data_IF_685169670873
#
_entry.id   IF_685169670873
#
_cell.length_a   1.000
_cell.length_b   1.000
_cell.length_c   1.000
_cell.angle_alpha   90.00
_cell.angle_beta   90.00
_cell.angle_gamma   90.00
#
_symmetry.space_group_name_H-M   'P 1'
#
loop_
_entity.id
_entity.type
_entity.pdbx_description
1 polymer ?
#
# COMPACT_ATOMS: atom_id res chain seq x y z
N UNK A 1 29.67 -64.76 -10.23
CA UNK A 1 29.27 -65.59 -9.25
C UNK A 1 28.00 -65.02 -8.30
N UNK A 2 26.84 -65.78 -8.29
CA UNK A 2 25.55 -65.27 -8.05
C UNK A 2 25.35 -65.59 -6.07
N UNK A 3 25.20 -64.77 -5.60
CA UNK A 3 25.23 -64.89 -3.97
C UNK A 3 23.30 -64.80 -3.65
N UNK A 4 23.12 -65.85 -2.86
CA UNK A 4 21.95 -65.70 -2.64
C UNK A 4 22.17 -65.38 -0.70
N UNK A 5 21.41 -63.87 -0.66
CA UNK A 5 20.94 -63.68 0.80
C UNK A 5 19.10 -63.47 0.86
N UNK A 6 19.31 -64.10 2.35
CA UNK A 6 17.85 -63.56 2.50
C UNK A 6 17.71 -62.28 3.00
N UNK A 7 16.30 -61.54 3.37
CA UNK A 7 16.60 -60.39 4.06
C UNK A 7 15.25 -60.31 4.20
N UNK A 8 14.98 -59.57 5.67
CA UNK A 8 13.53 -59.31 6.09
C UNK A 8 12.91 -58.02 5.85
N UNK A 9 11.61 -57.61 5.42
CA UNK A 9 11.21 -56.38 4.63
C UNK A 9 9.62 -56.39 5.54
N UNK A 10 9.84 -55.08 6.36
CA UNK A 10 7.99 -55.15 6.29
C UNK A 10 7.16 -55.09 5.62
N UNK A 11 5.97 -55.18 5.14
CA UNK A 11 4.41 -55.34 4.56
C UNK A 11 4.98 -53.86 3.55
N UNK A 12 5.05 -52.86 4.45
CA UNK A 12 5.08 -50.73 3.90
C UNK A 12 6.40 -51.15 3.10
N UNK A 13 7.36 -51.68 2.97
CA UNK A 13 8.21 -51.61 1.91
C UNK A 13 8.59 -52.50 0.98
N UNK A 14 7.93 -53.52 0.77
CA UNK A 14 7.63 -54.26 -0.02
C UNK A 14 6.47 -53.86 -0.98
N UNK A 15 5.10 -53.07 -0.47
CA UNK A 15 4.28 -52.34 -1.31
C UNK A 15 5.04 -51.15 -2.03
N UNK A 16 5.88 -50.30 -1.94
CA UNK A 16 7.20 -49.23 -2.00
C UNK A 16 7.90 -50.23 -3.52
N UNK A 17 8.23 -51.00 -3.13
CA UNK A 17 9.06 -52.01 -4.44
C UNK A 17 7.85 -52.67 -5.04
N UNK A 18 6.49 -52.47 -5.61
CA UNK A 18 5.39 -52.83 -6.33
C UNK A 18 5.66 -52.43 -7.43
N UNK A 19 6.10 -51.13 -7.69
CA UNK A 19 6.07 -50.92 -9.26
C UNK A 19 7.50 -51.98 -10.23
N UNK A 20 8.53 -51.50 -9.20
CA UNK A 20 9.46 -52.65 -9.67
C UNK A 20 9.20 -54.02 -10.26
N UNK A 21 8.57 -54.23 -8.91
CA UNK A 21 8.36 -56.20 -8.93
C UNK A 21 7.30 -55.90 -10.26
N UNK A 22 6.42 -55.61 -10.81
CA UNK A 22 5.70 -55.34 -12.07
C UNK A 22 6.26 -55.22 -12.71
N UNK A 23 7.15 -54.14 -13.02
CA UNK A 23 8.30 -53.92 -14.20
C UNK A 23 9.40 -55.30 -14.29
N UNK A 24 9.23 -56.03 -13.50
CA UNK A 24 10.16 -57.18 -13.41
C UNK A 24 8.99 -58.88 -13.57
N UNK A 25 7.94 -58.37 -13.80
CA UNK A 25 7.14 -59.79 -13.92
C UNK A 25 7.22 -60.63 -12.40
N UNK A 26 7.16 -59.52 -10.82
CA UNK A 26 6.81 -60.52 -9.88
C UNK A 26 8.30 -61.05 -9.30
N UNK A 27 9.58 -60.44 -9.84
CA UNK A 27 10.78 -60.89 -9.70
C UNK A 27 11.42 -59.85 -8.91
N UNK A 28 11.43 -60.23 -7.42
CA UNK A 28 11.76 -59.65 -6.43
C UNK A 28 13.79 -59.11 -6.22
N UNK A 29 14.12 -60.02 -6.79
CA UNK A 29 15.47 -60.02 -7.19
C UNK A 29 15.99 -59.08 -7.85
N UNK A 30 15.09 -59.04 -8.89
CA UNK A 30 15.26 -58.24 -10.27
C UNK A 30 15.16 -56.74 -9.87
N UNK A 31 13.74 -56.69 -9.17
CA UNK A 31 13.05 -55.32 -8.67
C UNK A 31 14.55 -54.89 -7.49
N UNK A 32 15.22 -55.58 -6.57
CA UNK A 32 16.04 -55.00 -6.01
C UNK A 32 17.76 -55.06 -6.45
N UNK A 33 18.23 -55.78 -7.57
CA UNK A 33 18.89 -55.02 -8.08
C UNK A 33 18.63 -53.52 -9.31
N UNK A 34 17.22 -53.54 -9.55
CA UNK A 34 17.44 -52.20 -10.24
C UNK A 34 17.18 -50.93 -9.44
N UNK A 35 16.44 -51.48 -7.88
CA UNK A 35 16.71 -50.04 -7.06
C UNK A 35 18.06 -50.11 -6.48
N UNK A 36 19.09 -50.59 -6.00
CA UNK A 36 20.31 -50.89 -6.00
C UNK A 36 21.06 -50.09 -7.36
N UNK A 37 20.48 -50.26 -8.58
CA UNK A 37 21.17 -49.75 -9.57
C UNK A 37 20.79 -47.78 -9.56
N UNK A 38 19.68 -47.80 -9.15
CA UNK A 38 19.08 -46.11 -8.91
C UNK A 38 19.55 -45.46 -7.68
N UNK A 39 19.96 -46.24 -6.37
CA UNK A 39 20.71 -46.31 -5.69
C UNK A 39 22.18 -45.68 -5.75
N UNK A 40 22.96 -46.69 -6.86
CA UNK A 40 24.05 -46.42 -7.07
C UNK A 40 24.48 -44.96 -8.02
N UNK A 41 23.63 -45.50 -8.71
CA UNK A 41 23.42 -43.66 -9.72
C UNK A 41 22.99 -42.51 -8.91
N UNK A 42 21.91 -43.02 -8.08
CA UNK A 42 21.69 -41.56 -7.06
C UNK A 42 23.34 -41.34 -6.20
N UNK A 43 23.91 -42.08 -5.73
CA UNK A 43 25.03 -41.65 -4.94
C UNK A 43 26.08 -41.46 -5.60
N UNK A 44 26.19 -41.79 -6.72
CA UNK A 44 27.69 -41.24 -7.52
C UNK A 44 27.09 -39.23 -7.65
N UNK A 45 26.05 -38.85 -7.48
CA UNK A 45 26.04 -37.44 -7.67
C UNK A 45 25.82 -36.66 -6.26
N UNK A 46 25.28 -37.61 -5.04
CA UNK A 46 25.02 -37.28 -3.57
C UNK A 46 25.70 -38.00 -2.76
N UNK A 47 26.55 -36.87 -1.44
CA UNK A 47 27.32 -37.63 -0.71
C UNK A 47 26.35 -38.64 0.50
N UNK A 48 24.87 -38.89 0.46
CA UNK A 48 24.26 -39.56 1.55
C UNK A 48 23.50 -40.21 0.53
N UNK A 49 22.11 -41.15 1.24
CA UNK A 49 21.24 -41.31 0.89
C UNK A 49 19.77 -40.39 0.98
N UNK A 50 19.88 -40.08 2.21
CA UNK A 50 19.00 -38.61 2.48
C UNK A 50 19.05 -37.74 1.59
N UNK A 51 20.17 -37.63 1.08
CA UNK A 51 20.20 -36.10 0.37
C UNK A 51 19.67 -36.28 -1.30
N UNK A 52 20.37 -37.95 -1.79
CA UNK A 52 19.75 -38.49 -2.82
C UNK A 52 18.57 -38.30 -3.20
N UNK A 53 17.57 -39.05 -1.55
CA UNK A 53 16.15 -39.28 -1.53
C UNK A 53 15.48 -37.34 -1.96
N UNK A 54 16.20 -36.88 -1.07
CA UNK A 54 15.52 -35.50 -0.85
C UNK A 54 15.83 -34.75 -2.56
N UNK A 55 16.92 -35.05 -3.54
CA UNK A 55 16.39 -34.44 -5.05
C UNK A 55 15.56 -35.45 -5.53
N UNK A 56 15.77 -36.44 -5.54
CA UNK A 56 14.75 -37.23 -6.89
C UNK A 56 13.04 -36.69 -6.21
N UNK A 57 13.26 -36.36 -4.81
CA UNK A 57 11.94 -35.58 -4.22
C UNK A 57 11.61 -34.09 -4.98
N UNK A 58 12.51 -33.59 -5.64
CA UNK A 58 12.90 -31.82 -5.87
C UNK A 58 12.66 -32.13 -7.33
N UNK A 59 13.18 -33.45 -7.88
CA UNK A 59 13.87 -33.21 -9.23
C UNK A 59 12.13 -33.07 -10.40
N UNK A 60 11.13 -33.83 -9.95
CA UNK A 60 9.92 -33.76 -11.00
C UNK A 60 9.42 -32.04 -10.99
N UNK A 61 9.61 -31.47 -9.61
CA UNK A 61 9.22 -29.87 -9.79
C UNK A 61 9.67 -28.74 -10.53
N UNK A 62 11.23 -29.45 -10.48
CA UNK A 62 12.05 -29.05 -11.78
C UNK A 62 12.30 -29.03 -12.71
N UNK A 63 11.81 -30.19 -12.95
CA UNK A 63 11.35 -30.46 -14.71
C UNK A 63 10.36 -29.95 -15.06
N UNK A 64 8.44 -30.05 -14.23
CA UNK A 64 7.67 -29.16 -14.56
C UNK A 64 8.30 -27.66 -14.82
N UNK A 65 9.03 -26.99 -13.87
CA UNK A 65 8.77 -25.85 -14.40
C UNK A 65 10.18 -25.30 -15.34
N UNK A 66 10.93 -26.87 -15.99
CA UNK A 66 11.80 -26.43 -16.79
C UNK A 66 10.96 -26.88 -18.24
N UNK A 67 10.10 -27.13 -18.28
CA UNK A 67 8.63 -27.60 -19.40
C UNK A 67 7.81 -26.16 -19.27
N UNK A 68 7.42 -25.68 -18.02
CA UNK A 68 6.70 -24.60 -18.28
C UNK A 68 7.69 -23.37 -19.22
N UNK A 69 8.80 -23.47 -18.77
CA UNK A 69 9.91 -22.36 -19.67
C UNK A 69 10.17 -22.94 -21.00
N UNK A 70 10.23 -24.26 -21.14
CA UNK A 70 10.12 -24.40 -22.25
C UNK A 70 9.02 -24.20 -23.87
N UNK A 71 7.91 -23.97 -22.87
CA UNK A 71 6.55 -24.05 -23.81
C UNK A 71 6.30 -23.07 -23.35
N UNK A 72 7.25 -21.82 -23.10
CA UNK A 72 6.58 -20.55 -22.68
C UNK A 72 5.83 -20.07 -21.86
N UNK A 73 4.98 -20.70 -21.34
CA UNK A 73 4.31 -20.60 -20.21
C UNK A 73 4.84 -19.81 -18.84
N UNK A 74 6.16 -20.49 -18.51
CA UNK A 74 7.25 -19.27 -17.27
C UNK A 74 8.01 -18.87 -18.17
N UNK A 75 8.86 -17.94 -17.26
CA UNK A 75 10.31 -16.78 -17.61
C UNK A 75 10.96 -16.93 -16.75
N UNK A 76 11.97 -17.06 -17.38
CA UNK A 76 13.28 -16.26 -16.60
C UNK A 76 13.63 -15.37 -15.97
N UNK A 77 13.53 -14.90 -14.85
CA UNK A 77 13.88 -13.47 -14.87
C UNK A 77 15.02 -13.59 -13.79
N UNK A 78 15.83 -12.39 -14.31
CA UNK A 78 16.95 -12.20 -12.90
C UNK A 78 16.44 -11.54 -11.62
N UNK A 79 17.24 -11.90 -10.60
CA UNK A 79 16.28 -11.47 -9.02
C UNK A 79 16.04 -10.41 -9.27
N UNK A 80 17.73 -9.49 -9.74
CA UNK A 80 17.74 -7.80 -9.29
C UNK A 80 16.77 -7.14 -9.92
N UNK A 81 16.30 -7.90 -11.14
CA UNK A 81 14.82 -7.02 -12.33
C UNK A 81 13.80 -7.23 -11.40
N UNK A 82 13.76 -8.76 -10.85
CA UNK A 82 12.13 -8.53 -10.53
C UNK A 82 12.22 -8.57 -8.99
N UNK A 83 13.30 -8.05 -8.03
CA UNK A 83 13.10 -7.46 -7.35
C UNK A 83 13.23 -5.77 -7.46
N UNK A 84 13.49 -4.97 -8.13
CA UNK A 84 13.18 -3.70 -9.66
C UNK A 84 11.47 -3.72 -9.11
N UNK A 85 11.27 -4.75 -10.49
CA UNK A 85 9.67 -4.76 -10.75
C UNK A 85 8.75 -4.49 -9.31
N UNK A 86 8.81 -5.43 -8.02
CA UNK A 86 8.32 -5.17 -7.05
C UNK A 86 8.44 -4.25 -6.39
N UNK A 87 9.53 -3.60 -6.46
CA UNK A 87 9.59 -1.86 -5.75
C UNK A 87 9.21 -0.80 -6.59
N UNK A 88 8.84 -1.05 -7.61
CA UNK A 88 8.12 -0.59 -8.72
C UNK A 88 6.45 -0.25 -8.83
N UNK A 89 6.06 -1.44 -8.11
CA UNK A 89 4.85 -1.70 -8.43
C UNK A 89 3.98 -1.23 -7.18
N UNK A 90 4.89 -1.09 -6.16
CA UNK A 90 4.72 -1.23 -4.69
C UNK A 90 3.61 0.32 -4.73
N UNK A 91 2.56 0.10 -3.73
CA UNK A 91 1.51 0.81 -3.49
C UNK A 91 0.40 1.05 -4.84
N UNK A 92 0.18 0.15 -6.00
CA UNK A 92 -0.31 0.19 -6.83
C UNK A 92 -1.23 -1.45 -6.67
N UNK A 93 -2.77 -1.48 -7.02
CA UNK A 93 -3.25 -2.69 -6.36
C UNK A 93 -3.01 -3.45 -7.67
N UNK A 94 -2.71 -4.75 -7.04
CA UNK A 94 -3.06 -5.42 -8.27
C UNK A 94 -4.60 -6.11 -9.09
N UNK A 95 -4.51 -6.21 -9.84
CA UNK A 95 -6.10 -6.29 -10.76
C UNK A 95 -6.92 -7.52 -10.50
N UNK A 96 -7.89 -7.69 -10.09
CA UNK A 96 -8.41 -8.99 -9.81
C UNK A 96 -8.08 -10.19 -10.61
N UNK A 97 -8.27 -9.81 -11.50
CA UNK A 97 -8.93 -11.02 -12.93
C UNK A 97 -6.94 -11.92 -12.74
N UNK A 98 -5.90 -10.94 -12.53
CA UNK A 98 -4.64 -11.46 -12.27
C UNK A 98 -4.48 -12.09 -10.68
N UNK A 99 -5.23 -11.52 -10.10
CA UNK A 99 -5.05 -12.08 -8.41
C UNK A 99 -5.79 -13.98 -8.61
N UNK A 100 -6.93 -13.66 -9.57
CA UNK A 100 -7.76 -14.68 -9.53
C UNK A 100 -6.96 -16.55 -10.23
N UNK A 101 -5.93 -15.79 -11.08
CA UNK A 101 -5.39 -16.68 -11.97
C UNK A 101 -4.26 -16.94 -11.11
N UNK A 102 -3.71 -16.29 -10.35
CA UNK A 102 -2.28 -16.43 -9.16
C UNK A 102 -2.66 -17.30 -8.25
N UNK A 103 -4.14 -17.51 -7.46
CA UNK A 103 -4.84 -17.99 -6.79
C UNK A 103 -6.06 -18.35 -7.04
N UNK A 104 -6.59 -19.74 -7.40
CA UNK A 104 -7.84 -20.24 -8.58
C UNK A 104 -8.27 -20.03 -7.03
N UNK A 105 -9.24 -19.57 -6.90
CA UNK A 105 -10.82 -19.34 -5.59
C UNK A 105 -11.54 -20.57 -5.45
N UNK A 106 -11.89 -20.80 -6.96
CA UNK A 106 -12.41 -22.13 -6.80
C UNK A 106 -12.06 -23.65 -6.76
N UNK A 107 -10.31 -23.74 -6.48
CA UNK A 107 -9.56 -24.72 -6.22
C UNK A 107 -9.32 -24.52 -3.84
N UNK A 108 -9.77 -23.67 -3.91
CA UNK A 108 -9.32 -23.23 -2.52
C UNK A 108 -10.47 -23.51 -1.74
N UNK A 109 -10.59 -23.97 -0.94
CA UNK A 109 -12.26 -24.04 -0.47
C UNK A 109 -11.75 -23.39 1.36
N UNK A 110 -11.02 -23.23 1.81
CA UNK A 110 -10.50 -23.17 3.38
C UNK A 110 -9.28 -22.34 3.76
N UNK A 111 -9.12 -22.08 4.64
CA UNK A 111 -7.39 -20.77 5.19
C UNK A 111 -6.69 -21.99 4.77
N UNK A 112 -6.51 -23.40 5.14
CA UNK A 112 -5.68 -24.45 4.91
C UNK A 112 -5.33 -24.72 3.86
N UNK A 113 -6.04 -25.00 3.51
CA UNK A 113 -5.45 -25.24 1.83
C UNK A 113 -5.63 -24.21 0.99
N UNK A 114 -5.78 -22.49 1.51
CA UNK A 114 -4.83 -21.44 1.32
C UNK A 114 -3.73 -21.19 1.58
N UNK A 115 -2.82 -21.74 3.06
CA UNK A 115 -1.63 -21.80 3.18
C UNK A 115 -0.90 -22.62 2.34
N UNK A 116 -1.30 -23.89 2.07
CA UNK A 116 -0.92 -25.18 1.99
C UNK A 116 -0.83 -24.75 0.14
N UNK A 117 -1.57 -24.24 -0.54
CA UNK A 117 -1.26 -23.96 -2.19
C UNK A 117 -0.26 -22.72 -2.03
N UNK A 118 -0.41 -22.20 -1.03
CA UNK A 118 0.58 -20.41 -1.52
C UNK A 118 2.19 -20.94 -0.99
N UNK A 119 2.49 -22.32 -0.17
CA UNK A 119 4.11 -22.64 -0.08
C UNK A 119 4.25 -23.65 -0.70
N UNK A 120 3.46 -24.22 -1.55
CA UNK A 120 3.16 -25.36 -2.67
C UNK A 120 4.24 -24.13 -3.82
N UNK A 121 3.19 -23.17 -4.10
CA UNK A 121 3.11 -22.80 -5.21
C UNK A 121 4.75 -22.24 -4.99
N UNK A 122 5.16 -21.33 -3.98
CA UNK A 122 6.07 -20.93 -3.38
C UNK A 122 7.21 -21.86 -3.88
N UNK A 123 7.14 -23.20 -3.27
CA UNK A 123 8.63 -23.99 -3.62
C UNK A 123 8.71 -24.67 -5.55
N UNK A 124 7.35 -24.95 -5.63
CA UNK A 124 7.32 -25.19 -7.17
C UNK A 124 8.17 -23.77 -8.43
N UNK A 125 8.01 -22.63 -7.90
CA UNK A 125 8.57 -21.24 -8.73
C UNK A 125 9.96 -20.91 -7.59
N UNK A 126 10.47 -21.61 -6.82
CA UNK A 126 11.57 -21.65 -5.91
C UNK A 126 12.02 -20.50 -5.58
N UNK A 127 10.75 -19.77 -5.22
CA UNK A 127 10.51 -18.25 -4.01
C UNK A 127 10.99 -18.94 -2.98
N UNK A 128 11.67 -18.49 -2.20
CA UNK A 128 12.19 -18.61 -0.68
C UNK A 128 10.80 -18.16 0.23
N UNK A 129 9.88 -17.99 0.16
CA UNK A 129 8.88 -16.95 0.82
C UNK A 129 8.20 -18.20 1.47
N UNK A 130 7.87 -17.88 2.32
CA UNK A 130 6.88 -18.88 3.36
C UNK A 130 5.81 -18.32 4.23
N UNK A 131 4.42 -18.80 3.63
CA UNK A 131 3.36 -18.17 4.05
C UNK A 131 2.66 -18.44 5.32
N UNK A 132 2.51 -18.15 6.55
CA UNK A 132 1.68 -18.94 7.45
C UNK A 132 0.28 -18.53 7.76
N UNK A 133 -0.90 -18.79 8.45
CA UNK A 133 -2.46 -18.74 8.37
C UNK A 133 -2.71 -19.28 9.62
N UNK A 134 -3.05 -18.09 10.79
CA UNK A 134 -3.80 -18.20 11.89
C UNK A 134 -5.21 -17.92 11.65
N UNK A 135 -6.20 -18.81 12.19
CA UNK A 135 -7.41 -18.60 12.02
C UNK A 135 -7.94 -19.41 13.35
N UNK A 136 -9.10 -18.88 13.98
CA UNK A 136 -9.86 -19.92 15.22
C UNK A 136 -10.77 -20.72 13.78
N UNK A 137 -11.56 -20.42 12.90
CA UNK A 137 -12.59 -21.20 11.99
C UNK A 137 -11.57 -20.80 10.57
N UNK A 138 -11.23 -22.24 10.33
CA UNK A 138 -10.49 -22.67 9.04
C UNK A 138 -11.63 -22.41 7.70
N UNK A 139 -12.78 -22.29 7.91
CA UNK A 139 -13.82 -22.08 7.03
C UNK A 139 -14.76 -20.96 6.60
N UNK A 140 -14.66 -20.51 7.54
CA UNK A 140 -15.38 -19.20 7.79
C UNK A 140 -14.88 -17.97 9.03
N UNK A 141 -13.61 -17.21 8.67
CA UNK A 141 -12.85 -16.73 9.59
C UNK A 141 -13.79 -15.55 9.70
N UNK A 142 -13.69 -15.41 11.55
CA UNK A 142 -14.25 -14.12 11.54
C UNK A 142 -12.34 -12.84 11.59
N UNK A 143 -11.70 -13.83 12.24
CA UNK A 143 -10.44 -12.49 12.48
C UNK A 143 -9.46 -13.79 11.45
N UNK A 144 -8.14 -13.43 10.95
CA UNK A 144 -7.08 -13.93 10.72
C UNK A 144 -5.74 -13.03 10.75
N UNK A 145 -4.55 -13.89 11.27
CA UNK A 145 -3.07 -13.70 10.92
C UNK A 145 -2.63 -14.41 9.99
N UNK A 146 -2.13 -13.56 9.09
CA UNK A 146 -0.79 -14.08 8.08
C UNK A 146 0.23 -13.78 7.55
N UNK A 147 1.24 -14.39 7.67
CA UNK A 147 2.61 -14.14 8.26
C UNK A 147 3.46 -14.39 6.98
N UNK A 148 3.96 -13.61 6.13
CA UNK A 148 4.80 -14.16 5.57
C UNK A 148 6.32 -13.81 5.85
N UNK A 149 6.81 -15.02 5.43
CA UNK A 149 8.46 -14.30 6.01
C UNK A 149 9.58 -15.05 4.53
N UNK A 150 10.64 -14.93 5.39
CA UNK A 150 12.19 -14.82 4.37
C UNK A 150 12.06 -13.71 2.88
N UNK A 151 12.83 -13.67 1.97
CA UNK A 151 13.11 -13.04 1.11
C UNK A 151 12.96 -11.47 1.60
N UNK A 152 12.92 -10.56 0.44
CA UNK A 152 13.21 -9.03 1.03
C UNK A 152 11.98 -8.59 1.00
N UNK A 153 11.69 -7.33 1.51
CA UNK A 153 10.09 -6.67 2.31
C UNK A 153 9.54 -6.58 0.69
N UNK A 154 10.16 -5.75 -0.20
CA UNK A 154 9.61 -5.71 -1.41
C UNK A 154 8.52 -7.27 -2.19
N UNK A 155 9.21 -8.04 -2.10
CA UNK A 155 8.91 -9.20 -2.32
C UNK A 155 7.67 -9.61 -1.41
N UNK A 156 7.97 -9.46 -0.45
CA UNK A 156 6.75 -10.10 0.78
C UNK A 156 5.59 -8.92 1.15
N UNK A 157 5.59 -8.06 0.38
CA UNK A 157 4.63 -6.97 0.70
C UNK A 157 4.22 -7.07 -0.77
N UNK A 158 4.61 -7.23 -2.36
CA UNK A 158 3.53 -7.82 -3.41
C UNK A 158 3.11 -9.09 -2.94
N UNK A 159 3.55 -9.83 -2.28
CA UNK A 159 2.62 -11.45 -1.92
C UNK A 159 1.58 -10.99 -0.48
N UNK A 160 1.86 -9.97 0.32
CA UNK A 160 1.04 -9.61 0.94
C UNK A 160 -0.52 -9.01 0.28
N UNK A 161 0.01 -8.28 -0.48
CA UNK A 161 -1.42 -7.56 -1.25
C UNK A 161 -1.76 -8.70 -1.98
N UNK A 162 -1.26 -9.77 -2.90
CA UNK A 162 -2.29 -11.04 -3.81
C UNK A 162 -3.06 -11.61 -2.62
N UNK A 163 -2.37 -11.83 -1.10
CA UNK A 163 -3.05 -12.52 -0.21
C UNK A 163 -4.45 -11.83 0.17
N UNK A 164 -4.31 -10.25 0.88
CA UNK A 164 -5.03 -9.71 0.98
C UNK A 164 -6.08 -9.24 0.57
N UNK A 165 -5.45 -9.07 -1.15
CA UNK A 165 -6.66 -8.84 -1.79
C UNK A 165 -7.86 -10.21 -2.57
N UNK A 166 -6.93 -11.50 -2.50
CA UNK A 166 -7.91 -12.93 -2.39
C UNK A 166 -8.60 -12.91 -0.83
N UNK A 167 -8.46 -12.61 0.13
CA UNK A 167 -8.90 -12.91 1.24
C UNK A 167 -10.06 -11.80 0.96
N UNK A 168 -9.89 -10.25 1.14
CA UNK A 168 -11.04 -9.52 0.70
C UNK A 168 -12.39 -10.14 -0.16
N UNK A 169 -12.30 -10.60 -1.10
CA UNK A 169 -13.38 -10.76 -2.23
C UNK A 169 -13.41 -12.26 -1.75
N UNK A 170 -13.01 -12.97 -1.48
CA UNK A 170 -13.47 -14.60 -0.93
C UNK A 170 -13.83 -15.00 0.14
N UNK A 171 -12.96 -14.35 1.38
CA UNK A 171 -13.68 -14.77 2.20
C UNK A 171 -14.19 -13.10 3.08
N UNK A 172 -14.10 -12.02 2.44
CA UNK A 172 -14.60 -10.68 3.28
C UNK A 172 -13.99 -10.89 4.77
N UNK A 173 -12.55 -10.53 4.30
CA UNK A 173 -11.81 -10.33 5.18
C UNK A 173 -10.75 -9.23 5.15
N UNK A 174 -11.48 -7.82 5.59
CA UNK A 174 -10.16 -6.54 5.37
C UNK A 174 -9.45 -6.56 6.25
N UNK A 175 -8.10 -5.49 5.60
CA UNK A 175 -6.82 -5.56 6.62
C UNK A 175 -7.20 -4.53 7.60
N UNK A 176 -6.61 -4.57 8.79
CA UNK A 176 -6.60 -3.96 9.81
C UNK A 176 -5.79 -3.91 10.15
N UNK A 177 -4.36 -3.95 9.96
CA UNK A 177 -3.10 -4.22 10.62
C UNK A 177 -1.95 -4.62 9.47
N UNK A 178 -0.82 -3.83 9.31
CA UNK A 178 0.19 -4.46 8.53
C UNK A 178 1.70 -4.53 9.20
N UNK A 179 1.88 -5.18 9.94
CA UNK A 179 3.49 -5.08 10.65
C UNK A 179 4.65 -6.04 9.50
N UNK A 180 5.42 -4.71 9.19
CA UNK A 180 6.77 -4.76 8.44
C UNK A 180 7.68 -4.99 9.45
N UNK A 181 8.88 -6.45 9.62
CA UNK A 181 9.83 -6.31 10.21
C UNK A 181 11.21 -6.41 9.00
N UNK A 182 12.21 -6.89 9.31
CA UNK A 182 13.27 -7.42 8.57
C UNK A 182 13.15 -8.53 8.08
N UNK A 183 12.42 -9.67 8.39
CA UNK A 183 12.54 -11.02 7.77
C UNK A 183 11.18 -11.47 7.25
N UNK A 184 10.25 -10.58 8.06
CA UNK A 184 8.80 -11.35 7.82
C UNK A 184 7.65 -10.35 8.02
N UNK A 185 6.77 -10.01 6.83
CA UNK A 185 5.12 -8.77 7.38
C UNK A 185 3.98 -9.57 7.57
N UNK A 186 3.52 -9.19 8.51
CA UNK A 186 2.75 -9.89 9.55
C UNK A 186 1.15 -9.17 9.31
N UNK A 187 0.35 -9.74 8.77
CA UNK A 187 -1.09 -8.87 8.55
C UNK A 187 -2.12 -9.65 9.39
N UNK A 188 -2.97 -8.65 9.82
CA UNK A 188 -4.21 -8.57 10.74
C UNK A 188 -5.33 -8.47 9.72
N UNK A 189 -6.16 -9.33 9.73
CA UNK A 189 -7.43 -9.17 8.97
C UNK A 189 -8.24 -9.55 9.89
N UNK A 190 -9.72 -8.54 9.84
CA UNK A 190 -10.84 -8.59 10.69
C UNK A 190 -12.16 -8.94 9.84
N UNK A 191 -13.12 -9.82 9.58
CA UNK A 191 -14.26 -9.81 8.85
C UNK A 191 -14.75 -8.20 8.75
N UNK A 192 -15.17 -7.90 7.38
CA UNK A 192 -15.86 -6.64 6.73
C UNK A 192 -16.92 -6.97 5.23
N UNK A 193 -18.29 -7.45 6.21
CA UNK A 193 -18.69 -7.18 5.28
C UNK A 193 -19.95 -6.12 4.67
N UNK A 194 -19.62 -4.73 5.15
CA UNK A 194 -20.17 -3.62 4.82
C UNK A 194 -19.69 -3.08 3.22
N UNK A 195 -19.33 -4.17 2.33
CA UNK A 195 -18.68 -3.26 0.89
C UNK A 195 -19.27 -4.25 0.10
N UNK A 196 -19.86 -3.63 -0.99
CA UNK A 196 -20.12 -4.45 -2.15
C UNK A 196 -18.80 -5.73 -2.69
N UNK A 197 -19.13 -6.67 -3.05
CA UNK A 197 -18.00 -7.32 -3.79
C UNK A 197 -17.33 -6.54 -4.90
N UNK A 198 -17.93 -5.48 -5.82
CA UNK A 198 -17.14 -4.75 -6.72
C UNK A 198 -16.20 -3.80 -6.29
N UNK A 199 -16.14 -3.32 -5.01
CA UNK A 199 -15.26 -2.29 -4.39
C UNK A 199 -14.01 -3.25 -3.96
N UNK A 200 -13.20 -2.04 -3.43
CA UNK A 200 -11.72 -2.38 -2.94
C UNK A 200 -12.32 -2.39 -1.20
N UNK A 201 -12.04 -3.08 -0.47
CA UNK A 201 -12.08 -2.89 1.27
C UNK A 201 -10.73 -1.82 1.23
N UNK A 202 -11.44 -0.30 2.48
CA UNK A 202 -10.58 0.38 2.47
C UNK A 202 -9.16 0.20 3.28
N UNK A 203 -9.21 -1.07 4.08
CA UNK A 203 -7.91 -1.92 4.96
C UNK A 203 -7.04 -2.20 3.81
N UNK A 204 -7.00 -2.87 2.34
CA UNK A 204 -6.16 -2.79 1.35
C UNK A 204 -5.68 -1.93 0.65
N UNK A 205 -6.63 -0.36 0.48
CA UNK A 205 -6.19 0.65 -0.08
C UNK A 205 -5.21 1.50 0.53
N UNK A 206 -5.46 1.85 1.76
CA UNK A 206 -4.59 2.18 3.31
C UNK A 206 -3.33 1.49 3.08
N UNK A 207 -3.00 0.22 3.17
CA UNK A 207 -1.92 -0.69 3.26
C UNK A 207 -0.95 -1.11 2.34
N UNK A 208 -1.96 -1.45 1.10
CA UNK A 208 -1.00 -1.75 -0.51
C UNK A 208 -1.45 -0.45 -1.54
N UNK A 209 -2.76 -0.04 -1.43
CA UNK A 209 -3.02 0.33 -2.36
C UNK A 209 -3.10 2.36 -2.36
N UNK A 210 -2.21 2.77 -1.47
CA UNK A 210 -1.61 3.80 -1.16
C UNK A 210 -1.78 5.05 -2.50
N UNK A 211 -1.05 4.51 -3.32
CA UNK A 211 -0.77 4.90 -4.34
C UNK A 211 -1.68 5.14 -5.73
N UNK A 212 -2.60 4.10 -5.49
CA UNK A 212 -3.71 3.53 -6.93
C UNK A 212 -4.55 4.75 -7.17
N UNK A 213 -5.16 5.43 -6.61
CA UNK A 213 -5.83 6.54 -7.26
C UNK A 213 -4.45 7.72 -8.25
N UNK A 214 -3.57 7.56 -7.62
CA UNK A 214 -2.87 8.50 -7.96
C UNK A 214 -1.92 8.08 -9.26
N UNK A 215 -1.89 6.51 -9.04
CA UNK A 215 -0.66 6.12 -10.40
C UNK A 215 -2.32 5.64 -11.44
N UNK A 216 -3.68 5.56 -11.49
CA UNK A 216 -4.62 5.55 -12.26
C UNK A 216 -4.62 6.90 -12.81
N UNK A 217 -4.48 7.91 -11.80
CA UNK A 217 -4.68 9.41 -12.81
C UNK A 217 -3.65 9.78 -13.73
N UNK A 218 -2.53 9.34 -13.35
CA UNK A 218 -1.12 9.54 -14.28
C UNK A 218 -1.15 8.25 -15.79
N UNK A 219 -1.55 6.91 -15.38
CA UNK A 219 -2.29 6.13 -16.40
C UNK A 219 -3.16 7.01 -17.93
N UNK A 220 -4.25 7.44 -17.06
CA UNK A 220 -5.50 7.54 -17.80
C UNK A 220 -5.25 8.84 -18.39
N UNK A 221 -4.50 9.51 -17.47
CA UNK A 221 -3.81 11.06 -18.28
C UNK A 221 -2.24 11.62 -18.35
N UNK A 222 -1.83 10.40 -18.82
CA UNK A 222 -0.41 10.60 -19.03
C UNK A 222 0.53 11.64 -19.87
N UNK A 223 -0.19 12.01 -20.92
CA UNK A 223 0.05 13.22 -21.85
C UNK A 223 -0.35 14.15 -21.09
N UNK A 224 -1.35 14.36 -20.25
CA UNK A 224 -1.54 16.06 -19.55
C UNK A 224 -0.54 15.92 -18.92
N UNK A 225 -0.28 14.93 -17.96
CA UNK A 225 0.85 15.24 -16.80
C UNK A 225 2.37 15.46 -17.07
N UNK A 226 2.36 14.69 -18.28
CA UNK A 226 3.64 15.01 -19.02
C UNK A 226 4.07 15.93 -19.49
N UNK A 227 2.94 16.65 -19.83
CA UNK A 227 3.36 18.10 -20.67
C UNK A 227 3.33 18.97 -19.30
N UNK A 228 2.48 19.10 -18.20
CA UNK A 228 2.21 19.47 -17.04
C UNK A 228 3.71 20.13 -16.50
N UNK A 229 4.41 18.29 -16.24
CA UNK A 229 6.06 18.41 -15.62
C UNK A 229 6.78 19.17 -16.78
N UNK A 230 6.85 19.28 -18.02
CA UNK A 230 7.34 19.68 -18.49
C UNK A 230 7.93 20.98 -18.82
N UNK A 231 6.22 21.78 -19.04
CA UNK A 231 6.16 23.12 -18.74
C UNK A 231 6.72 23.68 -17.21
N UNK A 232 6.31 23.15 -16.43
CA UNK A 232 6.61 23.07 -14.78
C UNK A 232 8.42 23.81 -14.91
N UNK A 233 8.75 22.60 -15.34
CA UNK A 233 10.36 22.73 -15.41
C UNK A 233 11.31 23.58 -16.20
N UNK A 234 10.19 23.85 -17.44
CA UNK A 234 10.83 24.54 -18.35
C UNK A 234 11.13 26.31 -17.48
N UNK A 235 10.13 26.28 -16.87
CA UNK A 235 9.87 28.18 -16.43
C UNK A 235 10.27 27.54 -14.84
N UNK A 236 11.23 27.10 -14.52
CA UNK A 236 12.09 26.75 -13.47
C UNK A 236 11.14 26.43 -12.05
N UNK A 237 9.59 26.44 -12.33
CA UNK A 237 8.50 25.82 -11.23
C UNK A 237 8.26 27.52 -10.81
N UNK A 238 8.72 28.82 -12.11
CA UNK A 238 8.23 29.88 -11.84
C UNK A 238 6.70 30.30 -11.97
N UNK A 239 5.95 29.39 -12.19
CA UNK A 239 4.22 29.44 -12.62
C UNK A 239 3.24 29.15 -11.51
N UNK A 240 2.29 30.05 -11.46
CA UNK A 240 1.29 29.93 -10.64
C UNK A 240 0.09 29.44 -11.16
N UNK A 241 -0.55 28.54 -10.44
CA UNK A 241 -1.88 27.62 -10.54
C UNK A 241 -2.91 28.48 -10.26
N UNK A 242 -4.04 28.67 -11.18
CA UNK A 242 -5.04 29.65 -10.50
C UNK A 242 -6.32 28.55 -11.26
N UNK A 243 -7.30 28.51 -10.28
CA UNK A 243 -8.45 27.88 -10.98
C UNK A 243 -8.75 29.06 -12.30
N UNK A 244 -9.66 28.86 -13.09
CA UNK A 244 -10.15 29.42 -14.21
C UNK A 244 -11.00 30.76 -13.83
N UNK A 245 -11.78 30.06 -13.07
CA UNK A 245 -12.71 31.40 -12.09
C UNK A 245 -12.29 32.20 -11.69
N UNK A 246 -11.05 32.08 -10.88
CA UNK A 246 -10.30 32.79 -10.27
C UNK A 246 -9.38 33.85 -10.72
N UNK A 247 -8.94 32.61 -11.99
CA UNK A 247 -7.90 34.04 -13.60
C UNK A 247 -8.77 34.86 -13.65
N UNK A 248 -10.19 34.33 -13.83
CA UNK A 248 -11.37 35.96 -14.49
C UNK A 248 -11.54 36.59 -13.85
N UNK A 249 -11.58 36.66 -12.61
CA UNK A 249 -11.86 37.26 -11.90
C UNK A 249 -10.56 38.46 -11.48
N UNK A 250 -8.94 38.04 -11.30
CA UNK A 250 -8.11 38.67 -11.46
C UNK A 250 -7.92 39.30 -12.43
N UNK A 251 -7.83 39.04 -14.04
CA UNK A 251 -7.87 39.31 -15.65
C UNK A 251 -9.50 40.81 -15.09
N UNK A 252 -10.28 40.88 -14.69
CA UNK A 252 -10.94 41.98 -14.21
C UNK A 252 -10.74 43.60 -13.05
N UNK A 253 -9.63 42.61 -12.38
CA UNK A 253 -8.73 43.75 -11.76
C UNK A 253 -9.39 43.34 -10.23
N UNK A 254 -10.39 42.42 -10.07
CA UNK A 254 -10.99 42.33 -8.41
C UNK A 254 -9.97 40.96 -7.80
N UNK A 255 -10.34 41.10 -6.67
CA UNK A 255 -9.43 40.04 -5.91
C UNK A 255 -10.93 38.48 -5.93
N UNK A 256 -10.57 37.45 -6.33
CA UNK A 256 -11.83 36.39 -5.99
C UNK A 256 -11.80 35.98 -4.30
N UNK A 257 -13.01 35.27 -4.29
CA UNK A 257 -12.78 34.66 -3.35
C UNK A 257 -12.28 32.72 -3.57
N UNK A 258 -11.25 33.09 -2.39
CA UNK A 258 -10.36 31.36 -2.71
C UNK A 258 -11.39 30.35 -1.92
N UNK A 259 -12.27 30.48 -1.55
CA UNK A 259 -13.37 29.50 -0.14
C UNK A 259 -13.37 28.22 -1.14
N UNK A 260 -14.33 28.72 -1.68
CA UNK A 260 -14.98 27.70 -2.61
C UNK A 260 -13.65 26.34 -3.15
N UNK A 261 -12.72 26.44 -3.03
CA UNK A 261 -11.53 25.31 -3.75
C UNK A 261 -11.45 24.89 -2.64
N UNK A 262 -10.70 25.50 -1.47
CA UNK A 262 -10.53 24.54 0.02
C UNK A 262 -12.05 23.74 0.39
N UNK A 263 -12.84 24.63 0.34
CA UNK A 263 -14.24 23.87 0.40
C UNK A 263 -14.58 22.08 -0.40
N UNK A 264 -14.31 22.58 -1.99
CA UNK A 264 -14.34 21.39 -2.36
C UNK A 264 -13.33 20.20 -2.22
N UNK A 265 -12.17 20.39 -1.71
CA UNK A 265 -11.06 19.59 -1.83
C UNK A 265 -11.70 19.09 0.06
N UNK A 266 -11.61 19.74 1.14
CA UNK A 266 -11.88 19.04 2.29
C UNK A 266 -13.05 18.39 2.74
N UNK A 267 -14.17 18.71 1.49
CA UNK A 267 -15.82 18.51 1.12
C UNK A 267 -16.48 18.92 2.64
N UNK A 268 -15.89 20.22 2.94
CA UNK A 268 -16.44 20.54 3.93
C UNK A 268 -16.38 21.77 4.37
N UNK A 269 -17.52 22.77 4.79
CA UNK A 269 -17.50 24.72 4.49
C UNK A 269 -16.17 25.16 5.48
N UNK A 270 -15.98 25.95 5.54
CA UNK A 270 -14.38 26.59 6.02
C UNK A 270 -15.48 27.34 7.29
N UNK A 271 -16.37 27.32 6.86
CA UNK A 271 -17.31 28.34 8.25
C UNK A 271 -17.39 27.04 9.59
N UNK A 272 -17.41 25.64 9.11
CA UNK A 272 -17.25 24.70 10.44
C UNK A 272 -15.95 24.24 10.34
N UNK A 273 -14.73 24.69 9.88
CA UNK A 273 -13.37 23.92 10.48
C UNK A 273 -12.66 24.40 11.43
N UNK A 274 -12.74 23.30 12.08
CA UNK A 274 -11.08 24.57 13.40
C UNK A 274 -10.42 25.13 12.97
N UNK A 275 -9.95 26.26 13.59
CA UNK A 275 -8.91 27.01 13.11
C UNK A 275 -7.33 26.34 12.66
N UNK A 276 -7.16 24.98 13.25
CA UNK A 276 -6.05 24.34 13.17
C UNK A 276 -5.88 23.70 12.32
N UNK A 277 -6.96 22.74 11.72
CA UNK A 277 -7.44 22.38 10.75
C UNK A 277 -7.56 23.14 9.39
N UNK A 278 -8.01 24.18 9.44
CA UNK A 278 -7.86 24.80 8.11
C UNK A 278 -6.81 25.59 7.91
N UNK A 279 -6.21 25.57 9.06
CA UNK A 279 -4.45 26.04 8.81
C UNK A 279 -3.80 24.95 8.00
N UNK A 280 -3.58 23.63 8.34
CA UNK A 280 -3.41 22.59 7.84
C UNK A 280 -3.23 22.05 6.22
N UNK A 281 -5.25 22.30 6.32
CA UNK A 281 -5.51 22.18 4.73
C UNK A 281 -5.08 23.87 3.99
N UNK A 282 -5.07 24.81 4.32
CA UNK A 282 -4.37 25.79 3.83
C UNK A 282 -3.34 25.97 3.43
N UNK A 283 -2.47 24.99 4.33
CA UNK A 283 -0.79 25.10 3.93
C UNK A 283 -0.41 23.77 3.04
N UNK A 284 -1.01 23.04 2.79
CA UNK A 284 -1.32 22.01 2.10
C UNK A 284 -1.64 22.60 0.51
N UNK A 285 -2.69 22.92 0.29
CA UNK A 285 -3.54 23.88 -0.41
C UNK A 285 -2.39 24.75 -1.32
N UNK A 286 -2.10 25.53 -0.69
CA UNK A 286 -1.34 27.07 -1.39
C UNK A 286 -0.13 27.10 -1.72
N UNK A 287 1.02 25.89 -0.70
CA UNK A 287 1.85 25.56 -1.76
C UNK A 287 2.04 24.57 -2.58
N UNK A 288 1.20 23.90 -2.94
CA UNK A 288 0.56 23.46 -4.12
C UNK A 288 0.52 24.32 -5.87
N UNK A 289 0.02 25.31 -5.28
CA UNK A 289 -0.09 26.44 -6.33
C UNK A 289 0.83 27.28 -6.66
N UNK A 290 1.69 27.04 -5.99
CA UNK A 290 3.07 28.21 -6.22
C UNK A 290 2.71 29.38 -6.01
N UNK A 291 1.28 30.29 -5.42
CA UNK A 291 0.81 31.58 -5.51
C UNK A 291 2.10 31.99 -4.30
N UNK A 292 2.53 31.14 -3.29
CA UNK A 292 3.15 31.54 -2.05
C UNK A 292 4.55 30.66 -2.17
N UNK A 293 5.88 31.16 -1.89
CA UNK A 293 6.87 29.59 -1.55
C UNK A 293 7.09 29.29 -0.72
N UNK A 294 6.60 29.94 0.56
CA UNK A 294 5.99 29.10 2.19
C UNK A 294 5.42 29.38 2.27
N UNK A 295 4.96 28.85 3.61
CA UNK A 295 4.11 28.89 4.92
C UNK A 295 4.29 28.18 6.19
N UNK A 296 4.64 28.93 6.97
CA UNK A 296 4.77 28.37 8.70
C UNK A 296 3.55 29.08 9.27
N UNK A 297 3.47 27.71 10.10
CA UNK A 297 2.06 27.58 11.19
C UNK A 297 2.75 27.92 12.28
N UNK A 298 2.42 28.47 13.37
CA UNK A 298 2.42 28.54 14.37
C UNK A 298 0.74 27.78 15.14
N UNK A 299 0.86 26.71 15.66
CA UNK A 299 -0.40 26.52 16.61
C UNK A 299 -0.50 26.37 18.01
N UNK A 300 0.71 27.52 18.41
CA UNK A 300 0.72 28.02 20.17
C UNK A 300 -0.68 28.01 20.39
N UNK A 301 -1.08 27.87 21.48
CA UNK A 301 -2.20 28.33 21.44
C UNK A 301 -2.16 29.50 22.59
N UNK A 302 -3.67 30.47 21.91
CA UNK A 302 -3.31 31.97 22.18
C UNK A 302 -2.37 32.84 21.43
N UNK A 303 -1.39 31.79 20.50
CA UNK A 303 -0.70 32.97 19.73
C UNK A 303 -0.85 32.26 18.30
N UNK A 304 -1.62 31.73 17.91
CA UNK A 304 -1.74 30.63 16.70
C UNK A 304 -1.38 31.67 15.33
N UNK A 305 -0.95 31.54 14.63
CA UNK A 305 -0.39 32.85 13.51
C UNK A 305 -0.17 32.19 12.19
N UNK A 306 -0.29 32.45 11.19
CA UNK A 306 0.49 32.12 10.07
C UNK A 306 1.15 33.19 9.19
N UNK A 307 2.30 32.75 8.50
CA UNK A 307 3.29 33.75 8.32
C UNK A 307 3.18 32.90 6.80
N UNK A 308 3.41 34.06 5.36
CA UNK A 308 3.31 33.27 4.28
C UNK A 308 4.44 34.00 3.62
N UNK A 309 4.99 32.98 2.84
CA UNK A 309 6.60 34.22 2.00
C UNK A 309 6.11 34.05 0.49
N UNK A 310 6.76 35.41 -0.12
CA UNK A 310 6.24 35.47 -1.30
C UNK A 310 7.68 36.21 -1.63
N UNK A 311 7.23 36.05 -3.36
CA UNK A 311 8.63 36.69 -4.01
C UNK A 311 8.18 37.68 -4.97
N UNK A 312 7.39 38.15 -4.87
CA UNK A 312 6.43 39.16 -5.45
C UNK A 312 6.60 40.79 -4.97
N UNK A 313 6.99 41.30 -5.96
CA UNK A 313 7.14 42.95 -5.58
C UNK A 313 6.63 44.10 -5.80
N UNK A 314 5.50 43.80 -6.94
CA UNK A 314 4.51 45.02 -7.22
C UNK A 314 3.42 44.81 -5.59
N UNK A 315 3.38 46.17 -4.94
CA UNK A 315 2.33 46.41 -3.87
C UNK A 315 0.93 46.27 -4.22
N UNK A 316 0.96 46.17 -5.47
CA UNK A 316 -0.55 46.15 -5.85
C UNK A 316 -0.90 44.63 -5.52
N UNK A 317 -0.01 44.00 -5.88
CA UNK A 317 -0.07 42.20 -5.62
C UNK A 317 0.01 41.51 -4.30
N UNK A 318 0.57 42.34 -3.58
CA UNK A 318 0.54 42.06 -2.42
C UNK A 318 -0.80 42.15 -1.32
N UNK A 319 -1.25 43.68 -1.35
CA UNK A 319 -2.19 44.13 -0.63
C UNK A 319 -3.41 43.44 -1.63
N UNK A 320 -3.23 42.62 -2.68
CA UNK A 320 -4.56 41.35 -3.29
C UNK A 320 -4.69 40.10 -2.39
N UNK A 321 -2.97 39.97 -2.44
CA UNK A 321 -2.89 38.74 -1.92
C UNK A 321 -3.17 39.16 -0.40
N UNK A 322 -2.92 39.90 0.49
CA UNK A 322 -3.61 40.01 1.58
C UNK A 322 -4.94 39.75 1.68
N UNK A 323 -5.65 40.71 0.36
CA UNK A 323 -7.11 40.48 0.80
C UNK A 323 -7.68 39.16 0.27
N UNK A 324 -6.93 38.18 -0.66
CA UNK A 324 -6.67 37.31 -1.35
C UNK A 324 -6.99 36.09 0.32
N UNK A 325 -6.44 36.41 1.00
CA UNK A 325 -6.07 35.29 2.16
C UNK A 325 -7.22 35.39 3.32
N UNK A 326 -7.23 36.97 3.58
CA UNK A 326 -7.94 37.36 4.86
C UNK A 326 -9.47 36.68 4.09
N UNK A 327 -10.12 36.50 3.32
CA UNK A 327 -11.32 36.44 2.77
C UNK A 327 -11.29 34.41 3.33
N UNK A 328 -10.65 34.12 3.03
CA UNK A 328 -10.38 32.78 3.84
C UNK A 328 -10.59 32.65 5.14
N UNK A 329 -9.70 33.15 6.20
CA UNK A 329 -9.88 33.42 7.33
C UNK A 329 -10.81 34.41 8.29
N UNK A 330 -11.81 35.27 7.35
CA UNK A 330 -12.70 35.98 7.90
C UNK A 330 -14.12 35.28 7.26
N UNK A 331 -14.30 34.14 6.76
CA UNK A 331 -15.26 33.16 6.17
C UNK A 331 -15.29 32.44 7.19
N UNK A 332 -13.86 31.78 7.44
CA UNK A 332 -13.92 31.08 9.52
C UNK A 332 -14.36 31.43 9.95
N UNK A 333 -14.85 32.61 10.13
CA UNK A 333 -14.81 33.76 11.44
C UNK A 333 -14.06 33.92 12.68
N UNK A 334 -12.70 33.45 12.12
CA UNK A 334 -11.68 33.51 13.50
C UNK A 334 -10.81 35.01 13.56
N UNK A 335 -11.40 35.42 14.27
CA UNK A 335 -10.31 37.18 14.17
C UNK A 335 -8.99 37.39 14.44
N UNK A 336 -8.48 38.09 13.61
CA UNK A 336 -7.13 38.23 13.28
C UNK A 336 -6.63 39.72 13.07
N UNK A 337 -5.36 39.75 13.23
CA UNK A 337 -4.51 41.04 11.93
C UNK A 337 -3.58 40.42 11.22
N UNK A 338 -3.62 41.43 10.45
CA UNK A 338 -2.90 41.35 9.45
C UNK A 338 -1.47 42.23 9.19
N UNK A 339 -0.28 41.51 9.24
CA UNK A 339 0.91 42.51 9.07
C UNK A 339 1.15 42.16 7.59
N UNK A 340 1.85 43.13 6.81
CA UNK A 340 2.78 43.07 5.51
C UNK A 340 3.76 43.68 5.51
N UNK A 341 4.90 42.69 4.85
CA UNK A 341 6.18 42.97 4.98
C UNK A 341 6.77 42.59 3.06
N UNK A 342 7.54 43.42 3.68
CA UNK A 342 8.25 43.05 1.68
C UNK A 342 7.98 41.54 0.65
N UNK A 343 8.33 40.70 1.69
CA UNK A 343 8.27 39.72 1.37
C UNK A 343 7.21 38.07 2.52
N UNK A 344 6.79 38.74 3.15
CA UNK A 344 6.02 38.39 3.92
C UNK A 344 4.89 38.77 4.29
N UNK A 345 3.29 37.89 4.40
CA UNK A 345 2.42 38.36 5.00
C UNK A 345 2.13 37.89 6.11
N UNK A 346 1.90 38.42 7.61
CA UNK A 346 1.75 38.07 8.67
C UNK A 346 -0.18 37.70 9.16
N UNK A 347 -0.73 36.32 9.56
CA UNK A 347 -1.70 36.48 10.13
C UNK A 347 -1.81 36.20 11.75
N UNK A 348 -2.34 36.95 12.68
CA UNK A 348 -1.82 36.66 14.10
C UNK A 348 -3.80 36.57 14.52
N UNK A 349 -4.14 35.59 14.89
CA UNK A 349 -5.18 34.82 15.39
C UNK A 349 -5.27 35.19 16.95
N UNK A 350 -6.84 35.55 17.29
CA UNK A 350 -6.97 35.59 18.55
C UNK A 350 -8.06 35.44 19.71
N UNK A 351 -8.16 34.82 20.63
CA UNK A 351 -9.74 34.63 20.99
C UNK A 351 -10.69 35.82 21.07
N UNK A 352 -11.63 35.97 20.88
CA UNK A 352 -12.92 36.78 21.19
C UNK A 352 -12.68 36.83 22.81
N UNK A 353 -12.35 37.46 23.70
CA UNK A 353 -12.61 37.29 25.15
C UNK A 353 -14.68 37.95 24.94
N UNK A 354 -15.09 37.30 25.16
CA UNK A 354 -16.53 37.34 25.54
C UNK A 354 -16.37 38.65 26.97
N UNK A 355 -17.48 39.77 26.66
CA UNK A 355 -17.57 40.61 27.44
C UNK A 355 -17.24 40.00 28.83
N UNK A 356 -16.08 40.30 29.62
CA UNK A 356 -16.43 39.96 30.98
C UNK A 356 -17.71 40.70 31.57
N UNK A 357 -18.64 40.03 31.45
CA UNK A 357 -20.05 40.29 32.73
C UNK A 357 -19.46 40.92 33.92
N UNK A 358 -18.33 40.74 34.26
CA UNK A 358 -18.00 41.61 35.56
C UNK A 358 -17.75 43.14 35.93
N UNK A 359 -18.13 43.88 34.55
CA UNK A 359 -17.68 45.24 34.36
C UNK A 359 -19.59 45.70 34.23
N UNK A 360 -20.25 44.87 34.84
CA UNK A 360 -22.00 45.61 34.84
C UNK A 360 -21.93 45.64 36.19
N UNK A 361 -21.93 45.07 37.18
CA UNK A 361 -21.53 45.01 38.68
C UNK A 361 -21.04 46.07 39.44
N UNK A 362 -20.18 46.91 39.01
CA UNK A 362 -19.30 48.00 39.29
C UNK A 362 -20.30 49.20 39.20
N UNK A 363 -21.37 49.51 38.73
CA UNK A 363 -22.07 50.95 38.61
C UNK A 363 -23.42 50.91 39.33
N UNK A 364 -23.38 49.79 40.38
CA UNK A 364 -25.27 50.08 40.79
C UNK A 364 -25.05 50.11 42.49
N UNK A 365 -23.73 50.60 42.89
CA UNK A 365 -23.04 49.93 44.60
C UNK A 365 -23.15 51.76 44.56
N UNK A 366 -22.73 53.01 44.01
CA UNK A 366 -22.99 54.07 44.24
C UNK A 366 -23.99 55.09 43.97
N UNK A 367 -25.24 54.99 44.12
CA UNK A 367 -26.01 56.11 44.96
C UNK A 367 -26.98 55.54 45.99
N UNK A 368 -26.64 57.25 46.55
CA UNK A 368 -27.03 56.89 48.25
C UNK A 368 -28.41 57.52 48.41
N UNK A 369 -29.04 57.53 49.54
CA UNK A 369 -28.43 58.35 50.47
C UNK A 369 -28.30 57.18 52.52
#
# INVERSE_FOLDING_TARGET
MLIRKNISLDDKYLKKLQPLLDANNGNLSAAVRDTIEVADTALLYHKSIDEAIRFLKETPAKEELNETIQNGENIVINKTMLEWLFRCTKGRITDEELVNELINPFEIQDMKQLEDYLNRVSRSYQWVIQTSIKCEDINNPESALVLISNSTVHSRDFFAQLVAHFLSKWKHLDVEHVFRRSNSTQISFKRNTSISSSEIMPGIRKHFGYLDVLCKELDDNTEFWTQLMYTYNAERFNLVTLHRSQFEVFATGEVPNPTKILERLCKQSICDMTLPDLLVNFRKMYLATQLVKNIEISLETGNESVTIFHDFKDERVIRNLVKYFSNIFRENGSPFETFSYSSMIVFRFFQEQEPDSSDLYLMESMEEP
#
